data_IF_625523198684
#
_entry.id   IF_625523198684
#
_cell.length_a   1.000
_cell.length_b   1.000
_cell.length_c   1.000
_cell.angle_alpha   90.00
_cell.angle_beta   90.00
_cell.angle_gamma   90.00
#
_symmetry.space_group_name_H-M   'P 1'
#
loop_
_entity.id
_entity.type
_entity.pdbx_description
1 polymer ?
#
# COMPACT_ATOMS: atom_id res chain seq x y z
N UNK A 1 -25.12 20.42 4.56
CA UNK A 1 -24.40 21.40 5.51
C UNK A 1 -26.25 22.57 5.74
N UNK A 2 -25.81 22.92 7.03
CA UNK A 2 -26.49 24.09 7.54
C UNK A 2 -25.28 25.36 8.15
N UNK A 3 -25.37 26.27 7.55
CA UNK A 3 -24.42 27.55 7.62
C UNK A 3 -24.99 28.47 9.35
N UNK A 4 -23.91 27.52 9.86
CA UNK A 4 -23.83 28.25 11.54
C UNK A 4 -23.18 29.99 10.99
N UNK A 5 -22.51 29.93 10.20
CA UNK A 5 -22.27 31.43 10.17
C UNK A 5 -22.41 32.39 8.86
N UNK A 6 -22.87 33.64 8.84
CA UNK A 6 -23.29 34.60 7.33
C UNK A 6 -22.15 34.46 6.39
N UNK A 7 -22.72 34.15 5.32
CA UNK A 7 -21.44 34.65 4.13
C UNK A 7 -20.90 33.91 2.74
N UNK A 8 -20.97 34.25 2.00
CA UNK A 8 -20.34 33.66 0.90
C UNK A 8 -18.66 32.80 1.05
N UNK A 9 -18.21 33.47 1.58
CA UNK A 9 -16.92 33.27 2.31
C UNK A 9 -16.56 31.50 2.87
N UNK A 10 -17.93 31.65 3.62
CA UNK A 10 -17.92 30.44 3.99
C UNK A 10 -18.06 28.50 3.70
N UNK A 11 -18.60 29.03 2.55
CA UNK A 11 -19.33 28.34 1.40
C UNK A 11 -17.47 27.64 0.76
N UNK A 12 -16.99 29.18 0.42
CA UNK A 12 -15.58 28.70 -0.39
C UNK A 12 -14.44 28.13 0.24
N UNK A 13 -14.46 28.63 2.03
CA UNK A 13 -13.71 27.65 2.67
C UNK A 13 -14.20 26.43 3.23
N UNK A 14 -15.57 25.84 3.13
CA UNK A 14 -15.91 24.58 3.31
C UNK A 14 -15.64 23.83 1.71
N UNK A 15 -15.57 24.33 1.03
CA UNK A 15 -15.42 23.54 -0.58
C UNK A 15 -13.98 23.99 -0.37
N UNK A 16 -12.96 24.57 -0.24
CA UNK A 16 -11.19 24.28 0.06
C UNK A 16 -10.87 23.24 0.89
N UNK A 17 -12.04 22.98 2.36
CA UNK A 17 -11.53 22.07 3.57
C UNK A 17 -11.94 20.31 2.51
N UNK A 18 -12.96 20.29 1.66
CA UNK A 18 -13.68 19.36 1.51
C UNK A 18 -12.76 18.62 0.21
N UNK A 19 -12.04 19.69 -0.35
CA UNK A 19 -10.70 19.50 -1.57
C UNK A 19 -9.89 18.69 -0.86
N UNK A 20 -9.27 19.35 0.27
CA UNK A 20 -8.47 19.07 1.21
C UNK A 20 -8.62 17.49 1.35
N UNK A 21 -9.69 17.02 2.45
CA UNK A 21 -9.94 15.94 2.47
C UNK A 21 -10.39 14.73 1.92
N UNK A 22 -10.94 15.00 0.59
CA UNK A 22 -10.68 13.99 -0.65
C UNK A 22 -9.39 13.47 -1.16
N UNK A 23 -8.64 14.53 -0.93
CA UNK A 23 -7.10 13.91 -1.53
C UNK A 23 -6.47 13.38 -0.53
N UNK A 24 -6.39 13.98 0.85
CA UNK A 24 -6.40 12.77 2.19
C UNK A 24 -6.95 11.70 1.86
N UNK A 25 -8.31 11.35 1.53
CA UNK A 25 -9.40 10.04 1.19
C UNK A 25 -8.10 8.98 -0.46
N UNK A 26 -8.12 9.77 -0.94
CA UNK A 26 -7.42 9.59 -2.24
C UNK A 26 -5.80 8.64 -1.97
N UNK A 27 -4.96 9.43 -1.28
CA UNK A 27 -3.85 8.89 -0.80
C UNK A 27 -3.92 7.59 0.06
N UNK A 28 -5.26 7.82 1.29
CA UNK A 28 -5.14 6.51 2.28
C UNK A 28 -5.74 5.21 1.22
N UNK A 29 -6.38 6.15 0.44
CA UNK A 29 -6.35 4.32 -1.07
C UNK A 29 -5.90 4.10 -1.72
N UNK A 30 -4.55 4.58 -2.35
CA UNK A 30 -3.71 4.48 -3.04
C UNK A 30 -2.79 3.46 -1.78
N UNK A 31 -2.91 3.96 -0.42
CA UNK A 31 -1.95 2.94 0.13
C UNK A 31 -2.31 2.02 0.56
N UNK A 32 -4.13 1.90 1.02
CA UNK A 32 -4.22 0.24 1.84
C UNK A 32 -4.62 -0.73 0.80
N UNK A 33 -4.68 -0.30 -0.64
CA UNK A 33 -4.97 -1.00 -1.71
C UNK A 33 -3.52 -1.83 -2.57
N UNK A 34 -2.46 -0.66 -2.14
CA UNK A 34 -0.84 -0.90 -2.07
C UNK A 34 -1.03 -1.84 -1.25
N UNK A 35 -0.85 -2.09 0.23
CA UNK A 35 -0.90 -2.74 1.11
C UNK A 35 -1.22 -4.15 1.04
N UNK A 36 -2.65 -4.46 0.88
CA UNK A 36 -2.85 -5.37 0.84
C UNK A 36 -2.65 -6.10 -0.48
N UNK A 37 -2.56 -5.75 -1.93
CA UNK A 37 -2.19 -6.12 -2.95
C UNK A 37 -0.43 -6.43 -2.34
N UNK A 38 0.21 -6.06 -1.83
CA UNK A 38 1.66 -6.12 -1.96
C UNK A 38 1.92 -7.78 -1.04
N UNK A 39 0.99 -7.62 -0.17
CA UNK A 39 0.94 -8.97 0.88
C UNK A 39 0.28 -10.28 0.72
N UNK A 40 -0.78 -9.89 -0.17
CA UNK A 40 -1.43 -10.98 -1.19
C UNK A 40 -0.75 -11.33 -2.10
N UNK A 41 -0.22 -10.60 -3.15
CA UNK A 41 0.37 -11.35 -4.35
C UNK A 41 1.79 -11.95 -3.84
N UNK A 42 2.69 -11.31 -2.74
CA UNK A 42 3.88 -11.91 -1.56
C UNK A 42 3.63 -13.03 -1.27
N UNK A 43 2.45 -13.89 -0.61
CA UNK A 43 2.28 -15.00 -0.20
C UNK A 43 2.15 -15.52 -0.85
N UNK A 44 1.02 -15.34 -2.21
CA UNK A 44 0.65 -16.11 -3.47
C UNK A 44 1.60 -16.48 -3.89
N UNK A 45 2.75 -15.36 -4.42
CA UNK A 45 3.64 -16.08 -5.31
C UNK A 45 4.82 -16.93 -4.91
N UNK A 46 5.01 -16.11 -3.32
CA UNK A 46 5.99 -17.12 -2.36
C UNK A 46 5.51 -18.70 -2.02
N UNK A 47 4.57 -18.78 -1.94
CA UNK A 47 3.99 -20.14 -1.80
C UNK A 47 4.59 -20.95 -2.94
N UNK A 48 3.90 -20.89 -4.39
CA UNK A 48 3.80 -21.56 -5.35
C UNK A 48 5.20 -21.04 -6.37
N UNK A 49 5.99 -20.03 -6.38
CA UNK A 49 7.31 -19.85 -6.88
C UNK A 49 8.79 -20.21 -6.24
N UNK A 50 8.92 -20.03 -5.08
CA UNK A 50 9.77 -20.39 -3.69
C UNK A 50 9.47 -21.17 -2.59
N UNK A 51 8.92 -22.54 -2.88
CA UNK A 51 9.06 -23.91 -1.60
C UNK A 51 10.09 -24.25 -0.96
N UNK A 52 10.15 -23.66 -0.05
CA UNK A 52 11.55 -23.68 0.65
C UNK A 52 12.12 -25.27 0.91
N UNK A 53 11.24 -26.00 0.86
CA UNK A 53 11.75 -27.60 0.47
C UNK A 53 12.77 -27.86 -0.65
N UNK A 54 12.66 -26.79 -2.01
CA UNK A 54 14.32 -26.88 -3.13
C UNK A 54 15.07 -26.48 -2.28
N UNK A 55 15.41 -25.55 -1.53
CA UNK A 55 16.61 -24.73 -0.55
C UNK A 55 17.59 -25.47 0.51
N UNK A 56 16.63 -27.06 0.52
CA UNK A 56 17.37 -27.69 1.69
C UNK A 56 17.17 -27.46 2.99
N UNK A 57 16.28 -26.77 3.80
CA UNK A 57 15.41 -26.80 4.59
C UNK A 57 14.94 -28.53 5.18
N UNK A 58 15.26 -28.95 5.69
CA UNK A 58 15.25 -30.28 6.28
C UNK A 58 14.11 -30.61 7.37
N UNK A 59 13.48 -29.32 8.18
CA UNK A 59 12.34 -29.45 8.53
C UNK A 59 11.27 -29.45 7.84
N UNK A 60 10.13 -30.73 8.30
CA UNK A 60 9.12 -31.29 7.68
C UNK A 60 7.92 -29.87 7.63
N UNK A 61 7.69 -29.36 8.67
CA UNK A 61 6.95 -28.15 9.00
C UNK A 61 6.81 -27.32 8.06
N UNK A 62 8.37 -26.66 7.54
CA UNK A 62 8.79 -25.59 6.96
C UNK A 62 8.95 -25.89 5.38
N UNK A 63 7.98 -26.43 5.14
CA UNK A 63 7.80 -27.00 3.30
C UNK A 63 7.47 -25.44 2.41
N UNK A 64 6.85 -24.59 3.24
CA UNK A 64 6.45 -23.30 2.85
C UNK A 64 6.31 -22.36 3.72
N UNK A 65 7.08 -20.77 3.37
CA UNK A 65 7.30 -19.98 3.70
C UNK A 65 6.12 -19.20 4.55
N UNK A 66 5.91 -18.97 5.87
CA UNK A 66 4.49 -18.93 6.88
C UNK A 66 4.82 -17.92 8.16
N UNK A 67 4.52 -16.52 7.74
CA UNK A 67 4.82 -16.09 9.01
C UNK A 67 3.61 -16.20 10.02
N UNK A 68 3.94 -15.95 11.52
CA UNK A 68 3.26 -16.55 12.39
C UNK A 68 1.94 -15.31 12.55
N UNK A 69 0.93 -16.00 13.21
CA UNK A 69 -0.72 -14.90 13.01
C UNK A 69 -0.25 -13.27 13.96
N UNK A 70 1.17 -13.91 15.52
CA UNK A 70 1.05 -12.65 15.86
C UNK A 70 1.89 -11.87 15.34
N UNK A 71 3.10 -11.56 14.29
CA UNK A 71 3.36 -11.11 13.52
C UNK A 71 2.93 -10.69 12.69
N UNK A 72 2.05 -11.10 12.25
CA UNK A 72 0.98 -10.73 11.13
C UNK A 72 -0.11 -9.46 11.72
N UNK A 73 -0.44 -9.97 13.21
CA UNK A 73 -1.19 -8.96 13.76
C UNK A 73 -0.16 -7.82 14.08
N UNK A 74 1.12 -7.79 14.89
CA UNK A 74 1.90 -6.92 15.22
C UNK A 74 2.21 -5.89 13.70
N UNK A 75 2.13 -6.44 12.14
CA UNK A 75 2.36 -5.44 11.26
C UNK A 75 1.15 -4.90 10.96
N UNK A 76 -0.52 -5.70 10.98
CA UNK A 76 -1.63 -4.50 10.84
C UNK A 76 -1.88 -4.09 11.93
N UNK A 77 -1.72 -4.11 13.16
CA UNK A 77 -1.93 -3.10 14.49
C UNK A 77 -0.88 -1.91 13.92
N UNK A 78 0.63 -2.22 13.80
CA UNK A 78 1.51 -0.71 13.62
C UNK A 78 0.84 -0.07 12.69
N UNK A 79 0.48 -1.00 11.55
CA UNK A 79 0.16 -0.65 10.18
C UNK A 79 -1.10 0.75 10.74
N UNK A 80 -2.42 0.05 10.68
CA UNK A 80 -3.07 0.82 10.61
C UNK A 80 -3.22 2.02 12.06
N UNK A 81 -2.47 2.10 12.92
CA UNK A 81 -2.37 3.14 14.10
C UNK A 81 -1.93 4.10 13.12
N UNK A 82 -0.02 4.24 12.13
CA UNK A 82 -0.47 5.14 11.55
C UNK A 82 -1.10 5.83 10.45
N UNK A 83 -2.20 4.67 10.05
CA UNK A 83 -2.85 5.41 9.17
C UNK A 83 -3.86 6.04 9.14
N UNK A 84 -4.47 6.29 10.83
CA UNK A 84 -4.93 7.08 11.23
C UNK A 84 -4.66 8.54 11.32
N UNK A 85 -3.04 8.66 11.55
CA UNK A 85 -2.54 9.94 11.60
C UNK A 85 -2.60 10.89 10.12
N UNK A 86 -3.02 9.61 9.10
CA UNK A 86 -2.99 10.45 7.64
C UNK A 86 -4.32 11.50 7.75
N UNK A 87 -5.41 11.25 8.73
CA UNK A 87 -6.59 11.98 8.88
C UNK A 87 -6.09 13.50 9.21
N UNK A 88 -4.74 13.61 9.62
CA UNK A 88 -4.65 14.85 10.21
C UNK A 88 -3.49 15.30 9.35
N UNK A 89 -2.90 14.73 7.55
CA UNK A 89 -1.94 15.26 7.16
C UNK A 89 -2.22 16.36 6.42
N UNK A 90 -1.01 17.38 6.10
CA UNK A 90 -0.86 18.67 5.53
C UNK A 90 -1.14 18.34 3.73
N UNK A 91 -2.22 18.59 3.57
CA UNK A 91 -2.19 18.13 2.49
C UNK A 91 -2.86 19.50 1.26
N UNK A 92 -2.07 20.10 0.13
CA UNK A 92 -2.08 21.01 -0.48
C UNK A 92 -3.51 20.90 -1.40
N UNK A 93 -4.65 21.62 -1.36
CA UNK A 93 -5.97 21.28 -1.82
C UNK A 93 -5.05 21.86 -3.56
N UNK A 94 -6.39 20.61 -4.67
CA UNK A 94 -5.88 21.33 -5.42
C UNK A 94 -7.09 22.10 -6.28
N UNK A 95 -6.72 23.07 -7.41
CA UNK A 95 -7.55 24.42 -7.63
C UNK A 95 -8.14 24.02 -8.28
N UNK A 96 -8.69 22.38 -8.78
CA UNK A 96 -9.71 22.29 -9.70
C UNK A 96 -10.43 21.03 -8.71
N UNK A 97 -12.27 20.91 -9.35
CA UNK A 97 -12.58 19.95 -8.49
C UNK A 97 -12.09 18.67 -8.93
N UNK A 98 -11.63 17.80 -8.06
CA UNK A 98 -10.98 16.36 -8.34
C UNK A 98 -12.23 15.49 -8.12
N UNK A 99 -11.80 14.90 -9.36
CA UNK A 99 -13.01 13.36 -9.58
C UNK A 99 -12.22 11.99 -8.76
N UNK A 100 -13.20 11.36 -8.96
CA UNK A 100 -13.06 9.76 -8.10
C UNK A 100 -12.59 9.17 -9.15
N UNK A 101 -11.36 8.84 -9.62
CA UNK A 101 -10.73 8.14 -10.88
C UNK A 101 -10.35 6.53 -10.40
N UNK A 102 -11.23 5.59 -9.95
CA UNK A 102 -10.83 4.53 -9.09
C UNK A 102 -9.72 3.73 -9.96
N UNK A 103 -9.68 3.71 -11.56
CA UNK A 103 -8.84 2.72 -12.33
C UNK A 103 -7.20 3.63 -11.96
N UNK A 104 -7.22 4.83 -11.76
CA UNK A 104 -6.26 5.30 -11.74
C UNK A 104 -5.10 5.21 -10.12
N UNK A 105 -5.91 5.04 -9.22
CA UNK A 105 -5.70 4.31 -7.92
C UNK A 105 -5.42 3.21 -7.66
N UNK A 106 -6.04 2.54 -8.32
CA UNK A 106 -5.75 0.74 -8.33
C UNK A 106 -4.53 0.83 -9.72
N UNK A 107 -4.06 1.24 -10.50
CA UNK A 107 -2.87 1.58 -11.33
C UNK A 107 -1.78 1.81 -10.61
N UNK A 108 -1.66 2.82 -10.22
CA UNK A 108 -0.56 3.31 -9.10
C UNK A 108 -0.33 2.67 -7.93
N UNK A 109 -1.41 2.16 -7.21
CA UNK A 109 -1.35 1.28 -5.81
C UNK A 109 -0.88 -0.26 -6.55
N UNK A 110 -1.45 -0.56 -7.76
CA UNK A 110 -0.58 -2.05 -8.15
C UNK A 110 0.90 -1.72 -8.71
N UNK A 111 1.22 -0.52 -8.97
CA UNK A 111 2.55 -0.38 -9.15
C UNK A 111 3.74 -0.23 -8.00
N UNK A 112 3.25 0.17 -7.09
CA UNK A 112 3.66 0.14 -5.57
C UNK A 112 3.78 -0.98 -4.98
N UNK A 113 2.39 -1.55 -5.20
CA UNK A 113 2.41 -3.04 -4.53
C UNK A 113 3.52 -3.87 -5.43
N UNK A 114 3.25 -4.21 -6.14
CA UNK A 114 4.35 -4.87 -7.59
C UNK A 114 6.36 -4.68 -7.27
N UNK A 115 6.35 -3.10 -6.83
CA UNK A 115 7.92 -2.90 -6.74
C UNK A 115 7.82 -3.65 -5.52
N UNK A 116 7.39 -3.56 -4.39
CA UNK A 116 7.31 -3.52 -2.96
C UNK A 116 7.35 -5.63 -2.97
N UNK A 117 6.71 -6.03 -3.44
CA UNK A 117 6.40 -7.44 -3.74
C UNK A 117 7.40 -7.69 -4.09
N UNK A 118 7.77 -7.73 -5.38
CA UNK A 118 9.20 -8.05 -5.93
C UNK A 118 10.53 -7.61 -5.33
N UNK A 119 10.42 -6.60 -4.31
CA UNK A 119 11.65 -6.53 -2.98
C UNK A 119 11.48 -7.18 -2.28
N UNK A 120 10.37 -7.94 -1.56
CA UNK A 120 10.17 -8.92 -0.30
C UNK A 120 10.49 -10.56 -1.25
N UNK A 121 10.30 -10.68 -2.32
CA UNK A 121 10.20 -12.12 -2.86
C UNK A 121 11.88 -12.16 -3.17
N UNK A 122 12.81 -10.83 -3.91
CA UNK A 122 13.93 -11.28 -3.25
C UNK A 122 14.56 -11.32 -2.72
N UNK A 123 13.92 -10.40 -1.42
CA UNK A 123 14.61 -10.70 -0.18
C UNK A 123 14.77 -12.00 0.54
N UNK A 124 13.34 -13.22 0.26
CA UNK A 124 13.23 -14.09 0.56
C UNK A 124 14.21 -14.70 0.07
N UNK A 125 14.28 -15.31 -1.74
CA UNK A 125 15.24 -15.43 -2.41
C UNK A 125 16.41 -15.74 -1.63
N UNK A 126 17.07 -14.61 -1.59
CA UNK A 126 18.83 -14.62 -1.14
C UNK A 126 18.60 -14.85 0.11
N UNK A 127 18.04 -14.70 0.99
CA UNK A 127 17.69 -15.25 2.45
C UNK A 127 17.74 -17.03 2.40
N UNK A 128 16.88 -17.55 1.15
CA UNK A 128 16.82 -18.94 1.43
C UNK A 128 18.29 -19.48 0.93
N UNK A 129 18.38 -18.81 -0.29
CA UNK A 129 20.04 -18.76 -0.82
C UNK A 129 21.18 -19.00 0.29
N UNK A 130 21.36 -18.45 1.38
CA UNK A 130 22.13 -17.61 2.41
C UNK A 130 22.83 -18.74 2.86
N UNK A 131 22.21 -20.25 2.65
CA UNK A 131 23.38 -21.73 3.14
C UNK A 131 24.53 -21.71 1.71
N UNK A 132 24.45 -21.21 1.18
CA UNK A 132 24.78 -21.91 -0.22
C UNK A 132 26.45 -20.50 -0.23
N UNK A 133 27.50 -21.46 -0.92
CA UNK A 133 29.38 -20.45 -0.74
C UNK A 133 29.57 -19.42 -1.53
N UNK A 134 27.83 -19.57 -3.02
CA UNK A 134 28.36 -18.73 -3.90
C UNK A 134 27.48 -17.73 -3.95
N UNK A 135 26.63 -17.51 -2.73
CA UNK A 135 25.59 -17.07 -2.90
C UNK A 135 25.14 -15.38 -2.40
N UNK A 136 24.58 -14.19 -2.89
CA UNK A 136 24.32 -12.51 -2.47
C UNK A 136 24.89 -12.58 -1.06
N UNK A 137 24.80 -13.31 -0.22
CA UNK A 137 24.52 -12.71 1.54
C UNK A 137 26.11 -13.02 1.46
N UNK A 138 26.78 -14.37 1.01
CA UNK A 138 28.26 -14.31 1.42
C UNK A 138 29.45 -13.43 0.66
N UNK A 139 28.97 -12.76 -0.46
CA UNK A 139 29.72 -12.25 -1.47
C UNK A 139 29.59 -10.61 -0.64
N UNK A 140 28.02 -10.17 0.07
CA UNK A 140 28.01 -9.09 0.95
C UNK A 140 28.85 -9.18 2.29
N UNK A 141 29.11 -10.17 2.69
CA UNK A 141 29.84 -11.07 4.22
C UNK A 141 28.76 -10.92 5.51
N UNK A 142 27.56 -11.29 5.00
CA UNK A 142 26.76 -11.56 5.94
C UNK A 142 26.15 -12.94 5.99
N UNK A 143 26.60 -13.39 7.40
CA UNK A 143 26.37 -14.61 7.52
C UNK A 143 25.24 -15.54 7.21
N UNK A 144 24.96 -16.72 7.16
CA UNK A 144 24.06 -17.43 6.87
C UNK A 144 22.84 -17.10 8.14
N UNK A 145 21.65 -17.06 7.53
CA UNK A 145 20.36 -16.81 8.22
C UNK A 145 19.24 -18.20 8.20
N UNK A 146 19.43 -18.22 9.69
CA UNK A 146 18.66 -19.47 10.40
C UNK A 146 17.09 -18.96 9.91
N UNK A 147 16.57 -20.45 9.93
CA UNK A 147 15.04 -20.08 9.59
C UNK A 147 14.20 -19.23 9.98
N UNK A 148 14.38 -19.16 11.30
CA UNK A 148 13.64 -18.23 12.08
C UNK A 148 14.07 -16.52 12.16
N UNK A 149 15.06 -16.85 11.45
CA UNK A 149 15.76 -15.01 11.57
C UNK A 149 15.35 -14.55 10.05
N UNK A 150 14.79 -16.10 9.00
CA UNK A 150 14.12 -15.53 7.49
C UNK A 150 12.93 -15.21 8.10
N UNK A 151 11.96 -15.74 8.73
CA UNK A 151 10.53 -15.22 9.51
C UNK A 151 11.04 -13.94 9.83
N UNK A 152 11.39 -13.42 10.94
CA UNK A 152 11.94 -11.90 11.51
C UNK A 152 12.10 -11.48 10.52
N UNK A 153 13.03 -11.11 9.82
CA UNK A 153 13.63 -10.17 8.76
C UNK A 153 12.45 -10.06 7.98
N UNK A 154 11.84 -11.14 7.39
CA UNK A 154 10.54 -10.45 6.49
C UNK A 154 9.71 -9.89 7.18
N UNK A 155 9.27 -9.89 8.53
CA UNK A 155 8.36 -9.02 9.06
C UNK A 155 9.01 -7.84 9.41
N UNK A 156 10.16 -7.57 9.47
CA UNK A 156 10.96 -6.05 9.78
C UNK A 156 10.56 -5.58 8.30
N UNK A 157 11.03 -6.22 6.99
CA UNK A 157 10.98 -5.72 5.90
C UNK A 157 9.91 -5.24 5.69
N UNK A 158 8.45 -6.02 5.82
CA UNK A 158 7.02 -6.12 5.44
C UNK A 158 6.94 -4.53 6.09
N UNK A 159 7.19 -4.38 7.51
CA UNK A 159 6.63 -3.29 8.18
C UNK A 159 7.41 -1.95 7.80
N UNK A 160 8.70 -2.29 8.03
CA UNK A 160 9.41 -0.96 7.09
C UNK A 160 8.83 -0.40 5.82
N UNK A 161 8.37 -1.52 4.84
CA UNK A 161 8.30 -0.99 3.36
C UNK A 161 7.02 -0.57 3.16
N UNK A 162 6.09 -1.08 4.29
CA UNK A 162 4.65 -0.33 4.64
C UNK A 162 4.91 1.12 5.07
N UNK A 163 5.37 1.33 5.56
CA UNK A 163 5.51 2.76 6.09
C UNK A 163 5.97 3.99 5.55
N UNK A 164 6.91 3.46 4.79
CA UNK A 164 7.75 4.25 3.19
C UNK A 164 7.24 4.22 2.37
N UNK A 165 6.35 3.26 1.65
CA UNK A 165 4.75 3.16 1.06
C UNK A 165 3.67 4.02 1.52
N UNK A 166 3.77 4.37 2.52
CA UNK A 166 2.71 5.20 3.42
C UNK A 166 3.27 6.92 3.09
N UNK A 167 4.28 6.93 2.89
CA UNK A 167 5.26 8.73 2.57
C UNK A 167 4.84 8.53 0.88
N UNK A 168 5.71 7.92 0.30
CA UNK A 168 5.43 7.71 -0.82
C UNK A 168 3.79 7.93 -1.27
N UNK A 169 2.80 7.66 -0.87
CA UNK A 169 1.38 7.35 -1.61
C UNK A 169 0.38 8.37 -1.03
N UNK A 170 1.49 9.30 -0.25
CA UNK A 170 0.83 10.89 0.01
C UNK A 170 1.17 11.93 -0.88
N UNK A 171 2.27 12.03 -1.78
CA UNK A 171 3.01 13.10 -2.45
C UNK A 171 1.97 12.68 -3.62
N UNK A 172 1.39 11.66 -4.11
CA UNK A 172 1.05 11.87 -5.37
C UNK A 172 1.47 11.65 -6.45
N UNK A 173 1.53 12.22 -7.83
CA UNK A 173 2.52 12.90 -8.51
C UNK A 173 3.53 13.25 -8.55
N UNK A 174 4.00 14.39 -7.52
CA UNK A 174 5.02 14.95 -6.90
C UNK A 174 5.90 13.73 -5.73
N UNK A 175 7.37 14.07 -6.23
CA UNK A 175 8.07 13.39 -5.66
C UNK A 175 7.96 13.34 -4.30
N UNK A 176 8.24 12.33 -3.26
CA UNK A 176 8.01 12.15 -1.67
C UNK A 176 8.82 13.54 -0.93
N UNK A 177 9.81 14.39 -1.70
CA UNK A 177 10.24 15.35 -0.91
C UNK A 177 9.75 16.81 -1.21
N UNK A 178 8.70 16.69 -2.04
CA UNK A 178 7.65 17.70 -2.37
C UNK A 178 6.41 18.48 -1.25
N UNK A 179 6.25 17.65 -0.31
CA UNK A 179 5.16 17.88 1.05
C UNK A 179 6.03 17.14 2.07
N UNK A 180 5.53 18.42 2.84
CA UNK A 180 6.64 17.84 4.45
C UNK A 180 5.85 17.19 5.20
N UNK A 181 5.72 16.28 5.58
CA UNK A 181 4.86 15.31 6.30
C UNK A 181 4.57 16.28 7.96
N UNK A 182 2.97 16.12 8.30
CA UNK A 182 2.32 16.35 9.53
C UNK A 182 3.44 15.65 10.42
N UNK A 183 3.62 16.92 11.52
CA UNK A 183 4.65 15.78 12.69
C UNK A 183 3.95 14.83 13.30
N UNK A 184 2.58 15.08 13.06
CA UNK A 184 1.54 13.45 14.01
C UNK A 184 2.14 12.46 12.92
N UNK A 185 2.32 12.55 11.76
CA UNK A 185 2.37 11.26 11.10
C UNK A 185 4.07 10.86 11.36
N UNK A 186 4.61 11.65 11.54
CA UNK A 186 5.98 11.62 11.03
C UNK A 186 6.21 10.76 12.91
N UNK A 187 5.95 11.22 14.23
CA UNK A 187 6.11 10.93 15.16
C UNK A 187 5.35 9.27 15.34
N UNK A 188 4.42 9.60 14.49
CA UNK A 188 3.90 7.82 14.69
C UNK A 188 4.45 6.84 13.63
N UNK A 189 4.89 6.94 12.60
CA UNK A 189 5.57 6.26 11.79
C UNK A 189 7.59 5.93 12.54
N UNK A 190 8.04 7.31 13.20
CA UNK A 190 8.72 6.96 14.03
C UNK A 190 8.89 5.94 15.09
N UNK A 191 8.01 6.21 15.60
CA UNK A 191 7.24 4.99 17.03
C UNK A 191 7.36 3.52 16.93
N UNK A 192 6.34 4.03 15.49
CA UNK A 192 6.09 2.23 14.71
C UNK A 192 6.96 1.66 14.23
N UNK A 193 7.92 2.76 13.33
CA UNK A 193 9.00 1.91 13.15
C UNK A 193 10.53 1.49 14.35
N UNK A 194 10.48 2.24 15.08
CA UNK A 194 11.28 1.75 16.05
C UNK A 194 10.91 0.38 16.95
N UNK A 195 9.32 0.61 17.82
CA UNK A 195 8.96 -0.37 18.13
C UNK A 195 8.65 -1.85 17.17
N UNK A 196 8.88 -1.51 15.85
CA UNK A 196 8.54 -2.81 14.91
C UNK A 196 10.59 -3.18 14.44
N UNK A 197 10.93 -2.42 14.81
CA UNK A 197 12.89 -2.57 14.69
C UNK A 197 13.01 -3.25 15.62
N UNK A 198 12.82 -3.22 17.09
CA UNK A 198 13.15 -3.53 18.60
C UNK A 198 12.52 -4.97 18.85
N UNK A 199 11.08 -5.02 18.41
CA UNK A 199 10.14 -6.48 17.96
C UNK A 199 11.46 -7.58 17.40
N UNK A 200 11.40 -7.29 16.13
CA UNK A 200 12.17 -8.36 15.12
C UNK A 200 13.73 -8.19 15.46
N UNK A 201 14.47 -7.21 16.58
CA UNK A 201 15.92 -7.42 16.73
C UNK A 201 15.73 -8.33 18.06
N UNK A 202 15.28 -8.07 19.16
CA UNK A 202 14.89 -8.72 20.71
C UNK A 202 13.99 -9.74 20.41
N UNK A 203 13.27 -10.03 19.75
CA UNK A 203 12.75 -11.09 19.35
C UNK A 203 12.97 -12.39 20.56
N UNK A 204 12.07 -13.15 21.09
CA UNK A 204 12.74 -13.96 22.25
C UNK A 204 12.71 -15.28 21.20
N UNK A 205 13.59 -16.51 21.33
CA UNK A 205 13.75 -17.54 20.44
C UNK A 205 12.74 -18.39 21.33
N UNK A 206 11.94 -19.33 20.12
CA UNK A 206 11.06 -20.13 20.43
C UNK A 206 9.84 -20.50 18.98
N UNK A 207 9.07 -21.21 19.12
CA UNK A 207 8.05 -21.51 18.36
C UNK A 207 6.70 -21.03 18.21
N UNK A 208 6.29 -20.18 16.93
CA UNK A 208 4.77 -19.51 17.54
C UNK A 208 4.24 -20.43 16.35
N UNK A 209 3.33 -20.52 16.57
CA UNK A 209 2.45 -21.06 15.61
C UNK A 209 3.33 -22.37 14.70
N UNK A 210 3.77 -23.55 15.65
CA UNK A 210 4.86 -23.98 14.93
C UNK A 210 6.36 -23.80 13.83
N UNK A 211 6.05 -22.45 13.64
CA UNK A 211 7.30 -21.98 13.07
C UNK A 211 8.48 -21.50 14.35
N UNK A 212 9.57 -21.60 13.67
CA UNK A 212 10.98 -21.64 14.36
C UNK A 212 10.82 -19.83 14.19
N UNK A 213 10.88 -19.31 15.09
CA UNK A 213 11.15 -17.62 15.43
C UNK A 213 12.68 -17.04 16.09
N UNK A 214 13.31 -16.56 15.46
CA UNK A 214 14.34 -15.90 16.24
C UNK A 214 14.78 -14.75 15.77
N UNK A 215 15.41 -13.70 17.22
CA UNK A 215 15.52 -11.90 16.61
C UNK A 215 16.84 -12.21 15.93
N UNK A 216 16.73 -11.11 15.15
CA UNK A 216 17.71 -10.54 14.22
C UNK A 216 18.88 -10.32 14.87
N UNK A 217 19.14 -10.12 16.31
CA UNK A 217 19.96 -9.32 16.68
C UNK A 217 21.07 -10.68 17.58
N UNK A 218 19.88 -12.23 17.46
CA UNK A 218 20.16 -13.38 18.36
C UNK A 218 21.46 -13.47 16.99
N UNK A 219 22.77 -13.76 17.64
CA UNK A 219 23.64 -14.80 16.84
C UNK A 219 25.31 -14.30 17.50
N UNK A 220 26.04 -15.08 17.51
CA UNK A 220 27.56 -14.68 17.78
C UNK A 220 28.64 -14.15 17.54
N UNK A 221 28.28 -13.74 16.21
CA UNK A 221 29.07 -12.95 15.08
C UNK A 221 28.77 -11.23 15.48
N UNK A 222 29.22 -10.44 15.14
CA UNK A 222 29.18 -8.88 15.23
C UNK A 222 28.46 -8.83 13.79
N UNK A 223 28.43 -9.39 13.01
CA UNK A 223 27.83 -9.19 11.63
C UNK A 223 26.03 -9.97 11.40
N UNK A 224 25.77 -10.58 12.29
CA UNK A 224 24.51 -11.30 12.55
C UNK A 224 23.95 -9.49 13.34
N UNK A 225 24.37 -9.07 14.41
CA UNK A 225 23.64 -8.03 15.02
C UNK A 225 23.21 -7.14 14.15
N UNK A 226 24.13 -6.69 13.03
CA UNK A 226 23.99 -5.72 11.82
C UNK A 226 22.77 -6.25 10.96
N UNK A 227 22.08 -6.97 10.84
CA UNK A 227 21.05 -7.62 10.10
C UNK A 227 20.26 -6.87 9.83
N UNK A 228 19.26 -6.14 11.42
CA UNK A 228 18.16 -5.34 11.44
C UNK A 228 18.45 -4.13 10.60
N UNK A 229 19.96 -3.62 10.18
CA UNK A 229 20.50 -2.73 9.32
C UNK A 229 20.30 -2.45 8.40
N UNK A 230 20.90 -3.85 7.80
CA UNK A 230 21.04 -4.59 6.24
C UNK A 230 19.57 -4.56 5.88
N UNK A 231 18.69 -4.66 6.75
CA UNK A 231 17.30 -4.89 6.11
C UNK A 231 16.28 -3.22 6.07
N UNK A 232 17.23 -2.66 6.89
CA UNK A 232 16.77 -0.97 6.80
C UNK A 232 17.21 -0.13 5.49
N UNK A 233 18.78 -0.66 5.08
CA UNK A 233 19.35 -0.15 3.93
C UNK A 233 18.27 -0.99 2.56
N UNK A 234 18.46 -2.14 3.02
CA UNK A 234 17.58 -2.71 1.63
C UNK A 234 15.96 -2.28 1.16
N UNK A 235 15.26 -2.18 2.31
CA UNK A 235 13.92 -1.02 2.38
C UNK A 235 14.26 0.29 1.87
N UNK A 236 15.15 0.87 2.21
CA UNK A 236 15.08 2.13 1.69
C UNK A 236 15.72 2.16 0.28
N UNK A 237 16.38 1.51 -0.19
CA UNK A 237 16.92 1.29 -1.38
C UNK A 237 15.97 1.44 -2.36
N UNK A 238 15.17 0.12 -1.96
CA UNK A 238 14.03 -0.24 -2.77
C UNK A 238 12.68 0.30 -2.87
N UNK A 239 12.92 1.51 -1.90
CA UNK A 239 11.75 2.42 -1.60
C UNK A 239 12.03 3.67 -2.52
N UNK A 240 13.30 4.26 -2.67
CA UNK A 240 13.77 4.78 -4.02
C UNK A 240 13.11 4.42 -5.14
N UNK A 241 13.25 3.16 -5.56
CA UNK A 241 12.95 2.20 -6.48
C UNK A 241 11.37 2.17 -6.96
N UNK A 242 10.55 2.40 -5.70
CA UNK A 242 9.20 2.53 -5.75
C UNK A 242 9.22 3.96 -5.72
N UNK A 243 9.73 5.01 -5.09
CA UNK A 243 8.96 6.37 -5.54
C UNK A 243 9.40 6.77 -6.93
N UNK A 244 10.57 5.98 -7.72
CA UNK A 244 10.42 6.36 -9.22
C UNK A 244 9.48 5.86 -10.02
N UNK A 245 9.48 4.12 -9.59
CA UNK A 245 8.50 3.93 -10.37
C UNK A 245 7.11 4.00 -10.42
N UNK A 246 6.48 4.66 -9.01
CA UNK A 246 5.31 6.10 -9.01
C UNK A 246 5.53 7.42 -9.58
N UNK A 247 6.29 8.21 -9.80
CA UNK A 247 6.37 8.59 -10.51
C UNK A 247 6.58 8.89 -12.29
N UNK A 248 6.90 7.19 -12.97
CA UNK A 248 7.38 7.12 -14.00
C UNK A 248 5.71 6.82 -14.06
N UNK A 249 4.90 5.94 -13.40
CA UNK A 249 3.61 5.83 -13.56
C UNK A 249 2.66 6.59 -13.83
N UNK A 250 2.75 7.84 -13.06
CA UNK A 250 2.09 8.81 -13.29
C UNK A 250 2.47 9.80 -14.67
N UNK A 251 3.73 9.65 -15.05
CA UNK A 251 3.71 10.49 -15.77
C UNK A 251 3.70 9.86 -17.49
N UNK A 252 3.48 8.33 -17.47
CA UNK A 252 2.48 7.22 -18.61
C UNK A 252 1.49 7.85 -18.40
N UNK A 253 0.19 8.07 -17.41
CA UNK A 253 -0.98 8.29 -17.19
C UNK A 253 -1.43 9.94 -18.24
N UNK A 254 -0.34 10.62 -17.48
CA UNK A 254 -0.58 11.65 -18.17
C UNK A 254 0.09 11.93 -19.75
N UNK A 255 0.88 11.04 -20.21
CA UNK A 255 1.01 10.94 -21.70
C UNK A 255 0.47 10.61 -22.59
N UNK A 256 -0.14 9.51 -21.71
CA UNK A 256 -1.03 8.65 -22.81
C UNK A 256 -3.00 8.93 -22.26
N UNK A 257 -3.13 9.77 -21.55
CA UNK A 257 -4.20 10.45 -20.91
C UNK A 257 -4.82 8.96 -20.62
N UNK A 258 -4.08 7.91 -19.95
CA UNK A 258 -5.35 6.37 -19.68
C UNK A 258 -5.93 6.61 -18.74
N UNK A 259 -7.43 6.18 -18.71
CA UNK A 259 -8.50 6.58 -17.89
C UNK A 259 -8.68 7.93 -17.95
N UNK A 260 -8.40 8.37 -18.90
CA UNK A 260 -8.88 10.26 -18.96
C UNK A 260 -8.00 11.39 -17.81
N UNK A 261 -6.89 10.41 -17.28
CA UNK A 261 -6.42 11.35 -16.23
C UNK A 261 -5.70 12.76 -16.67
N UNK A 262 -5.35 12.89 -17.52
CA UNK A 262 -5.17 14.09 -17.79
C UNK A 262 -6.19 15.05 -18.18
N UNK A 263 -7.18 14.49 -19.19
CA UNK A 263 -8.08 15.45 -19.69
C UNK A 263 -9.43 15.77 -18.24
N UNK A 264 -9.46 14.76 -17.11
CA UNK A 264 -9.87 14.79 -15.90
C UNK A 264 -8.65 16.36 -15.11
N UNK A 265 -7.83 16.05 -15.34
CA UNK A 265 -7.11 17.23 -14.50
C UNK A 265 -6.75 18.56 -15.21
N UNK A 266 -7.37 18.26 -16.56
CA UNK A 266 -7.64 19.74 -17.27
C UNK A 266 -8.68 20.12 -17.19
N UNK A 267 -9.51 19.34 -16.73
CA UNK A 267 -11.22 19.78 -16.59
C UNK A 267 -11.56 19.92 -17.74
N UNK A 268 -11.57 19.19 -18.92
CA UNK A 268 -11.93 19.30 -20.18
C UNK A 268 -12.89 18.27 -20.66
N UNK A 269 -13.08 16.87 -19.37
CA UNK A 269 -13.68 15.79 -19.35
C UNK A 269 -15.54 15.93 -19.25
N UNK A 270 -16.13 15.88 -20.00
CA UNK A 270 -17.51 15.51 -19.92
C UNK A 270 -18.02 14.43 -19.88
N UNK A 271 -18.80 14.11 -19.26
CA UNK A 271 -19.41 12.65 -19.08
C UNK A 271 -19.97 12.23 -20.29
N UNK A 272 -19.73 10.57 -20.61
CA UNK A 272 -20.21 9.85 -21.51
C UNK A 272 -21.53 10.44 -21.26
N UNK A 273 -22.50 10.62 -22.14
CA UNK A 273 -23.95 10.58 -22.27
C UNK A 273 -24.30 9.21 -22.35
N UNK A 274 -24.69 8.33 -21.13
CA UNK A 274 -25.39 7.30 -21.30
C UNK A 274 -26.51 7.31 -21.64
N UNK A 275 -26.13 6.17 -23.07
CA UNK A 275 -27.20 6.27 -23.91
C UNK A 275 -28.44 5.44 -23.03
N UNK A 276 -29.61 6.47 -22.34
CA UNK A 276 -30.72 5.84 -21.91
C UNK A 276 -30.88 4.52 -22.48
N UNK A 277 -31.02 3.36 -22.40
CA UNK A 277 -31.64 2.30 -22.80
C UNK A 277 -32.86 2.38 -22.84
N UNK A 278 -33.31 3.03 -23.67
CA UNK A 278 -34.81 3.35 -24.16
C UNK A 278 -35.54 2.09 -23.99
N UNK A 279 -36.10 1.01 -23.15
CA UNK A 279 -36.69 0.22 -22.98
C UNK A 279 -37.92 0.11 -24.22
N UNK A 280 -37.74 -0.44 -25.00
CA UNK A 280 -38.81 0.00 -26.12
C UNK A 280 -39.31 -1.64 -25.52
N UNK A 281 -40.66 -1.12 -24.55
CA UNK A 281 -42.08 -1.96 -24.44
C UNK A 281 -42.41 -2.09 -25.71
N UNK A 282 -42.13 -3.30 -26.64
CA UNK A 282 -43.12 -3.71 -27.58
C UNK A 282 -43.91 -4.88 -27.62
N UNK A 283 -44.90 -4.52 -27.08
CA UNK A 283 -46.20 -5.97 -27.32
C UNK A 283 -46.40 -6.93 -26.09
N UNK A 284 -46.93 -6.49 -25.44
CA UNK A 284 -48.56 -7.38 -24.76
C UNK A 284 -49.37 -6.65 -24.86
N UNK A 285 -50.17 -6.73 -25.94
CA UNK A 285 -51.86 -6.37 -26.19
C UNK A 285 -52.73 -6.98 -25.23
N UNK A 286 -52.85 -6.46 -24.60
CA UNK A 286 -54.39 -7.02 -24.06
C UNK A 286 -55.35 -6.19 -23.91
N UNK A 287 -56.15 -5.52 -24.72
CA UNK A 287 -57.51 -4.78 -24.45
C UNK A 287 -58.12 -4.36 -23.57
N UNK A 288 -58.95 -3.25 -23.80
CA UNK A 288 -59.93 -3.01 -22.78
C UNK A 288 -59.81 -2.07 -21.57
N UNK A 289 -60.30 -1.24 -21.17
CA UNK A 289 -61.16 -0.08 -21.73
C UNK A 289 -61.11 0.83 -21.53
N UNK A 290 -61.33 1.94 -22.11
CA UNK A 290 -62.13 3.30 -22.40
C UNK A 290 -61.88 4.69 -20.83
N UNK A 291 -61.98 5.44 -21.15
CA UNK A 291 -62.45 6.75 -20.75
C UNK A 291 -62.02 7.27 -19.21
N UNK A 292 -61.51 7.99 -19.12
CA UNK A 292 -61.81 9.60 -17.79
C UNK A 292 -60.99 10.62 -18.33
N UNK A 293 -61.92 11.55 -18.88
CA UNK A 293 -61.07 12.89 -19.25
C UNK A 293 -60.95 13.53 -17.90
N UNK A 294 -59.78 14.22 -17.44
CA UNK A 294 -59.72 15.54 -16.80
C UNK A 294 -60.16 16.14 -15.60
N UNK A 295 -59.42 16.95 -15.48
CA UNK A 295 -58.70 18.21 -15.52
C UNK A 295 -57.18 18.66 -14.19
N UNK A 296 -56.86 19.49 -14.55
CA UNK A 296 -55.67 20.48 -13.79
C UNK A 296 -56.57 21.40 -13.15
N UNK A 297 -56.18 21.79 -12.13
CA UNK A 297 -56.63 23.14 -11.01
C UNK A 297 -55.39 23.31 -10.62
N UNK A 298 -54.44 24.73 -10.69
CA UNK A 298 -54.47 25.73 -10.07
C UNK A 298 -54.11 25.97 -8.73
#
# INVERSE_FOLDING_TARGET
MVLTEPGLSVVVDAMLIARGVFQRMLSFLTYRVSATLQLVLFFFIGVFALPCQDYGVEDTDFRFFRIPVLMFMLITLLNDGTLMTIGYDNVVPDQRPQRWNLPVVFTIAAVLAGVACASSLLLLWMALDSHNTSSWFHNFGIPPVSEGQIVTMLYLKVSISDFLTLFSSRTGNNWFWSSRPSLVLLLGAVVSLVLSSCVASFWPDGKLDNVVVVGLSHGDSQAHRLLPLWVWIWCVGWWFVQEIAKVLAYKVLEVFDVFNYRTIAEGRWKPSAKTRFRRRSRGMSLGATDNVEQPLMS
#
